data_IF_720006409168
#
_entry.id   IF_720006409168
#
_cell.length_a   1.000
_cell.length_b   1.000
_cell.length_c   1.000
_cell.angle_alpha   90.00
_cell.angle_beta   90.00
_cell.angle_gamma   90.00
#
_symmetry.space_group_name_H-M   'P 1'
#
loop_
_entity.id
_entity.type
_entity.pdbx_description
1 polymer ?
#
# COMPACT_ATOMS: atom_id res chain seq x y z
N UNK A 1 -8.30 15.16 -47.80
CA UNK A 1 -8.14 15.59 -46.52
C UNK A 1 -8.81 14.16 -46.06
N UNK A 2 -7.46 13.29 -44.93
CA UNK A 2 -7.92 12.52 -43.69
C UNK A 2 -7.96 12.95 -42.95
N UNK A 3 -9.45 12.50 -42.76
CA UNK A 3 -10.18 12.37 -41.12
C UNK A 3 -9.50 12.14 -40.34
N UNK A 4 -8.96 13.13 -39.15
CA UNK A 4 -8.19 12.93 -37.87
C UNK A 4 -9.49 12.20 -37.12
N UNK A 5 -9.67 11.19 -37.06
CA UNK A 5 -10.58 10.68 -36.06
C UNK A 5 -10.36 10.66 -34.66
N UNK A 6 -11.36 11.79 -33.92
CA UNK A 6 -11.10 11.70 -32.53
C UNK A 6 -11.42 10.45 -31.99
N UNK A 7 -10.53 9.68 -31.59
CA UNK A 7 -10.52 8.48 -30.51
C UNK A 7 -10.33 8.62 -29.15
N UNK A 8 -11.67 9.07 -28.54
CA UNK A 8 -11.62 9.41 -26.90
C UNK A 8 -11.17 8.06 -27.00
N UNK A 9 -9.83 8.49 -25.83
CA UNK A 9 -9.15 7.24 -25.40
C UNK A 9 -9.93 6.19 -24.46
N UNK A 10 -10.75 5.10 -25.25
CA UNK A 10 -11.24 4.21 -24.58
C UNK A 10 -10.30 3.91 -23.15
N UNK A 11 -11.43 3.78 -22.12
CA UNK A 11 -10.97 3.46 -20.77
C UNK A 11 -10.55 1.80 -20.84
N UNK A 12 -9.28 1.76 -19.96
CA UNK A 12 -8.50 0.40 -20.00
C UNK A 12 -9.64 -0.37 -19.24
N UNK A 13 -9.38 -1.98 -20.00
CA UNK A 13 -10.34 -3.12 -19.50
C UNK A 13 -10.30 -3.21 -17.51
N UNK A 14 -8.98 -3.09 -17.37
CA UNK A 14 -8.79 -2.81 -15.91
C UNK A 14 -9.38 -2.12 -14.93
N UNK A 15 -10.02 -0.84 -16.00
CA UNK A 15 -10.73 0.13 -14.94
C UNK A 15 -12.49 0.08 -15.14
N UNK A 16 -12.55 -1.00 -15.82
CA UNK A 16 -13.95 -0.71 -16.08
C UNK A 16 -14.50 -2.07 -15.18
N UNK A 17 -14.73 -1.32 -13.80
CA UNK A 17 -15.07 -2.04 -12.53
C UNK A 17 -15.48 -0.99 -11.54
N UNK A 18 -16.64 -1.35 -10.76
CA UNK A 18 -16.81 -0.52 -9.85
C UNK A 18 -15.62 -0.19 -8.97
N UNK A 19 -15.39 0.73 -8.87
CA UNK A 19 -14.25 0.91 -7.47
C UNK A 19 -14.52 0.71 -6.09
N UNK A 20 -13.62 -0.27 -5.23
CA UNK A 20 -14.19 -0.70 -3.80
C UNK A 20 -13.48 -0.08 -3.11
N UNK A 21 -13.79 0.39 -1.71
CA UNK A 21 -13.24 1.16 -0.95
C UNK A 21 -12.86 0.54 0.18
N UNK A 22 -11.76 0.30 0.78
CA UNK A 22 -11.56 -0.89 2.02
C UNK A 22 -11.53 0.35 3.22
N UNK A 23 -10.78 0.10 4.40
CA UNK A 23 -11.05 0.24 5.63
C UNK A 23 -9.56 -0.58 6.02
N UNK A 24 -8.60 -0.35 6.47
CA UNK A 24 -7.14 -1.18 6.80
C UNK A 24 -6.56 -0.36 8.28
N UNK A 25 -6.46 -1.47 9.32
CA UNK A 25 -6.07 -1.03 10.30
C UNK A 25 -5.35 -1.81 10.45
N UNK A 26 -3.68 -1.74 11.17
CA UNK A 26 -2.63 -2.16 11.49
C UNK A 26 -3.50 -3.57 12.51
N UNK A 27 -2.77 -4.24 13.17
CA UNK A 27 -3.62 -5.25 13.72
C UNK A 27 -3.47 -4.61 15.61
N UNK A 28 -3.55 -5.58 16.83
CA UNK A 28 -3.41 -5.17 17.79
C UNK A 28 -2.32 -5.11 18.59
N UNK A 29 -1.22 -5.73 18.01
CA UNK A 29 -0.52 -6.39 18.05
C UNK A 29 1.18 -5.02 18.38
N UNK A 30 1.01 -4.45 17.30
CA UNK A 30 1.62 -3.05 17.14
C UNK A 30 0.37 -1.69 17.90
N UNK A 31 0.11 -2.07 18.85
CA UNK A 31 -0.77 -0.67 19.24
C UNK A 31 -0.19 0.04 20.26
N UNK A 32 1.29 -0.83 20.92
CA UNK A 32 1.75 -0.54 22.50
C UNK A 32 2.80 0.60 21.22
N UNK A 33 3.51 0.28 20.34
CA UNK A 33 4.32 1.04 19.70
C UNK A 33 3.90 2.27 18.37
N UNK A 34 3.12 1.55 17.65
CA UNK A 34 2.34 1.97 16.67
C UNK A 34 0.94 2.26 16.26
N UNK A 35 0.30 2.99 16.27
CA UNK A 35 -1.39 3.07 15.17
C UNK A 35 -0.98 3.42 13.57
N UNK A 36 -1.86 2.24 13.24
CA UNK A 36 -2.12 2.38 11.74
C UNK A 36 -3.38 2.25 11.17
N UNK A 37 -4.18 3.51 10.53
CA UNK A 37 -5.40 3.09 10.10
C UNK A 37 -5.62 4.25 8.52
N UNK A 38 -6.15 3.22 7.44
CA UNK A 38 -6.29 4.16 6.41
C UNK A 38 -7.58 3.59 5.43
N UNK A 39 -7.56 4.26 4.64
CA UNK A 39 -8.90 4.22 3.50
C UNK A 39 -8.06 4.05 2.13
N UNK A 40 -8.54 2.75 1.68
CA UNK A 40 -8.04 2.55 0.31
C UNK A 40 -8.87 2.44 -0.65
N UNK A 41 -9.21 3.36 -1.65
CA UNK A 41 -9.79 2.74 -3.19
C UNK A 41 -8.78 1.65 -4.33
N UNK A 42 -9.62 0.95 -4.41
CA UNK A 42 -9.47 -0.12 -5.19
C UNK A 42 -10.16 0.49 -6.68
N UNK A 43 -9.42 0.78 -7.85
CA UNK A 43 -10.33 1.14 -8.88
C UNK A 43 -10.42 0.13 -10.15
N UNK A 44 -9.83 -1.10 -9.82
CA UNK A 44 -9.31 -2.16 -10.69
C UNK A 44 -9.69 -3.15 -10.32
N UNK A 45 -9.99 -3.97 -11.80
CA UNK A 45 -10.38 -5.38 -11.66
C UNK A 45 -9.49 -6.78 -11.01
N UNK A 46 -9.97 -7.92 -10.54
CA UNK A 46 -9.56 -8.88 -9.61
C UNK A 46 -8.07 -9.79 -10.56
N UNK A 47 -8.64 -9.70 -12.15
CA UNK A 47 -7.51 -9.79 -12.83
C UNK A 47 -6.18 -9.12 -13.08
N UNK A 48 -6.15 -7.41 -12.80
CA UNK A 48 -5.29 -6.59 -12.23
C UNK A 48 -4.62 -6.56 -11.10
N UNK A 49 -5.18 -6.69 -10.10
CA UNK A 49 -4.93 -7.44 -8.43
C UNK A 49 -4.31 -8.90 -8.65
N UNK A 50 -4.07 -9.38 -9.43
CA UNK A 50 -3.48 -10.55 -9.45
C UNK A 50 -1.77 -10.21 -10.28
N UNK A 51 -2.40 -9.30 -11.69
CA UNK A 51 -0.92 -9.06 -12.30
C UNK A 51 -0.42 -8.28 -11.40
N UNK A 52 -0.83 -7.32 -10.30
CA UNK A 52 -0.21 -6.81 -9.30
C UNK A 52 0.44 -7.34 -8.47
N UNK A 53 -0.15 -8.41 -7.99
CA UNK A 53 0.32 -9.79 -6.88
C UNK A 53 1.53 -10.21 -7.63
N UNK A 54 1.46 -10.65 -9.27
CA UNK A 54 2.22 -11.62 -9.67
C UNK A 54 3.48 -10.43 -10.40
N UNK A 55 4.03 -9.16 -10.21
CA UNK A 55 4.50 -8.75 -10.32
C UNK A 55 5.57 -8.82 -9.02
N UNK A 56 5.34 -9.22 -7.62
CA UNK A 56 6.59 -9.23 -7.01
C UNK A 56 7.03 -10.88 -6.11
N UNK A 57 8.15 -11.33 -5.86
CA UNK A 57 8.25 -12.75 -5.73
C UNK A 57 7.41 -12.62 -4.34
N UNK A 58 7.23 -14.15 -4.22
CA UNK A 58 6.40 -14.79 -3.00
C UNK A 58 4.64 -14.79 -3.52
N UNK A 59 4.22 -14.37 -4.55
CA UNK A 59 3.37 -14.05 -4.74
C UNK A 59 1.83 -15.11 -4.80
N UNK A 60 2.66 -16.35 -4.86
CA UNK A 60 1.62 -17.52 -5.03
C UNK A 60 1.66 -17.95 -3.44
N UNK A 61 2.86 -17.98 -2.46
CA UNK A 61 2.34 -17.94 -0.86
C UNK A 61 1.63 -17.08 -0.18
N UNK A 62 1.55 -15.68 -0.54
CA UNK A 62 0.79 -14.47 -0.16
C UNK A 62 -0.90 -15.25 -0.73
N UNK A 63 -0.52 -15.36 -1.70
CA UNK A 63 -2.29 -15.75 -2.58
C UNK A 63 -2.72 -17.16 -1.52
N UNK A 64 -1.99 -17.77 -1.25
CA UNK A 64 -2.47 -19.63 -0.24
C UNK A 64 -2.39 -18.70 0.60
N UNK A 65 -1.93 -18.30 1.99
CA UNK A 65 -1.78 -17.32 3.13
C UNK A 65 -3.07 -16.96 3.54
N UNK A 66 -3.76 -16.49 2.30
CA UNK A 66 -4.81 -15.43 2.25
C UNK A 66 -5.97 -16.26 1.40
N UNK A 67 -6.04 -17.49 1.64
CA UNK A 67 -7.00 -18.59 0.97
C UNK A 67 -7.88 -18.21 -0.37
N UNK A 68 -6.79 -17.80 -1.31
CA UNK A 68 -7.31 -17.12 -2.83
C UNK A 68 -7.41 -15.61 -2.50
N UNK A 69 -8.05 -14.75 -1.33
CA UNK A 69 -8.40 -13.77 -1.69
C UNK A 69 -7.35 -12.73 -2.06
N UNK A 70 -7.66 -12.65 -3.25
CA UNK A 70 -6.55 -11.33 -3.85
C UNK A 70 -6.84 -9.74 -3.34
N UNK A 71 -8.13 -9.37 -3.35
CA UNK A 71 -8.35 -8.21 -2.56
C UNK A 71 -7.10 -8.13 -1.48
N UNK A 72 -7.42 -9.17 -0.24
CA UNK A 72 -6.83 -9.28 0.63
C UNK A 72 -5.26 -9.55 0.80
N UNK A 73 -4.45 -9.98 0.14
CA UNK A 73 -3.34 -9.49 -0.69
C UNK A 73 -2.91 -8.37 -1.03
N UNK A 74 -3.34 -7.75 -1.61
CA UNK A 74 -3.25 -6.65 -2.15
C UNK A 74 -3.20 -5.39 -0.89
N UNK A 75 -4.15 -5.59 -0.17
CA UNK A 75 -4.47 -4.67 1.08
C UNK A 75 -3.29 -4.82 1.82
N UNK A 76 -2.91 -6.28 2.45
CA UNK A 76 -1.35 -6.57 2.85
C UNK A 76 -0.22 -5.87 2.67
N UNK A 77 -0.49 -6.11 1.13
CA UNK A 77 0.96 -5.00 0.58
C UNK A 77 1.09 -3.58 0.70
N UNK A 78 -0.47 -3.20 -0.07
CA UNK A 78 -0.65 -1.70 0.37
C UNK A 78 -0.26 -1.33 1.90
N UNK A 79 -0.59 -1.96 2.78
CA UNK A 79 -0.35 -1.78 4.47
C UNK A 79 0.76 -1.83 4.81
N UNK A 80 1.54 -2.95 4.37
CA UNK A 80 2.98 -2.83 4.67
C UNK A 80 3.72 -1.42 4.05
N UNK A 81 3.57 -1.20 2.68
CA UNK A 81 3.76 -0.09 1.74
C UNK A 81 3.66 1.39 2.63
N UNK A 82 2.50 1.56 3.07
CA UNK A 82 2.03 2.51 3.45
C UNK A 82 2.66 2.94 5.65
N UNK A 83 2.69 1.67 6.17
CA UNK A 83 3.31 1.88 7.44
C UNK A 83 4.95 2.69 6.79
N UNK A 84 5.17 1.54 6.51
CA UNK A 84 7.12 2.01 6.29
C UNK A 84 7.16 3.65 5.40
N UNK A 85 6.04 3.79 4.53
CA UNK A 85 6.11 5.05 4.78
C UNK A 85 5.96 6.40 5.19
N UNK A 86 4.78 5.85 6.33
CA UNK A 86 4.85 7.26 7.42
C UNK A 86 5.95 7.10 8.49
N UNK A 87 6.19 5.89 8.51
CA UNK A 87 7.81 5.70 9.66
C UNK A 87 8.73 6.81 9.29
N UNK A 88 9.33 6.18 8.27
CA UNK A 88 10.57 6.63 7.38
C UNK A 88 9.95 8.33 7.27
N UNK A 89 8.83 8.88 7.38
CA UNK A 89 8.51 10.33 6.90
C UNK A 89 7.63 11.22 8.03
N UNK A 90 7.34 9.96 9.15
CA UNK A 90 6.85 10.81 10.49
C UNK A 90 5.66 11.78 9.84
N UNK A 91 5.16 10.99 8.64
CA UNK A 91 3.99 11.93 7.73
C UNK A 91 3.03 11.35 7.62
N UNK A 92 1.72 11.79 7.72
CA UNK A 92 0.17 11.33 7.39
C UNK A 92 -0.52 11.97 6.55
N UNK A 93 0.53 12.51 5.36
CA UNK A 93 0.18 13.69 4.13
C UNK A 93 -0.36 12.62 3.18
N UNK A 94 -1.47 13.26 2.64
CA UNK A 94 -2.35 12.50 1.55
C UNK A 94 -1.79 12.88 0.26
N UNK A 95 -0.98 13.81 -0.27
CA UNK A 95 -0.54 14.20 -1.14
C UNK A 95 0.19 13.13 -2.21
N UNK A 96 -0.27 13.39 -3.80
CA UNK A 96 -0.56 12.01 -4.94
C UNK A 96 1.11 11.91 -4.79
N UNK A 97 1.95 13.47 -5.29
CA UNK A 97 3.10 12.96 -5.53
C UNK A 97 4.45 13.03 -3.98
N UNK A 98 3.86 13.60 -2.72
CA UNK A 98 5.09 13.70 -2.09
C UNK A 98 4.48 13.49 -0.95
N UNK A 99 3.04 13.06 -0.37
CA UNK A 99 2.44 12.49 0.36
C UNK A 99 2.14 10.54 0.24
N UNK A 100 2.07 10.15 0.72
CA UNK A 100 1.45 8.43 0.76
C UNK A 100 0.64 7.91 -0.27
N UNK A 101 0.27 8.69 -1.09
CA UNK A 101 0.10 8.16 -2.38
C UNK A 101 0.86 8.24 -3.72
N UNK A 102 2.29 8.40 -3.49
CA UNK A 102 3.35 8.86 -3.78
C UNK A 102 3.74 6.74 -3.93
N UNK A 103 3.65 6.05 -3.37
CA UNK A 103 4.14 4.92 -3.21
C UNK A 103 3.39 4.10 -4.53
N UNK A 104 2.22 4.28 -4.67
CA UNK A 104 1.78 3.67 -5.99
C UNK A 104 2.13 4.37 -7.30
N UNK A 105 3.25 5.38 -7.38
CA UNK A 105 3.91 5.78 -8.84
C UNK A 105 5.34 5.00 -8.97
N UNK A 106 5.14 4.31 -7.78
CA UNK A 106 6.62 3.45 -7.74
C UNK A 106 6.53 2.17 -8.33
N UNK A 107 7.48 1.31 -8.82
CA UNK A 107 7.51 0.11 -9.76
C UNK A 107 6.83 -0.58 -9.42
N UNK A 108 5.93 -1.48 -9.89
CA UNK A 108 5.10 -2.73 -9.31
C UNK A 108 3.55 -1.75 -8.79
N UNK A 109 3.56 -0.97 -8.94
CA UNK A 109 1.60 0.08 -8.52
C UNK A 109 1.17 0.59 -9.74
N UNK A 110 0.52 1.41 -9.59
CA UNK A 110 -0.22 1.61 -10.56
C UNK A 110 -1.11 3.09 -9.72
N UNK A 111 -0.53 4.15 -9.81
CA UNK A 111 -1.99 5.34 -9.24
C UNK A 111 -2.98 5.61 -10.17
N UNK A 112 -3.22 4.39 -11.07
CA UNK A 112 -4.79 4.39 -12.00
C UNK A 112 -5.14 3.63 -10.91
N UNK A 113 -5.10 2.90 -10.08
CA UNK A 113 -5.55 1.53 -9.62
C UNK A 113 -5.79 1.64 -8.18
N UNK A 114 -5.12 2.58 -7.49
CA UNK A 114 -5.01 2.63 -5.83
C UNK A 114 -5.06 4.23 -5.94
N UNK A 115 -5.88 4.14 -4.30
CA UNK A 115 -5.79 5.89 -4.25
C UNK A 115 -6.08 5.78 -2.27
N UNK A 116 -4.95 6.32 -1.41
CA UNK A 116 -5.22 6.64 0.20
C UNK A 116 -6.18 7.77 0.02
N UNK A 117 -7.44 7.26 0.33
CA UNK A 117 -8.42 8.76 0.96
C UNK A 117 -8.02 9.16 1.98
N UNK A 118 -8.01 8.50 3.20
CA UNK A 118 -8.13 8.78 4.39
C UNK A 118 -6.86 7.88 4.87
N UNK A 119 -5.77 8.74 6.15
CA UNK A 119 -5.04 8.27 6.96
C UNK A 119 -4.49 8.87 8.41
N UNK A 120 -4.16 7.91 9.01
CA UNK A 120 -4.19 8.15 10.35
C UNK A 120 -2.76 7.43 11.12
N UNK A 121 -1.99 8.07 11.01
CA UNK A 121 -0.46 7.11 11.61
C UNK A 121 0.01 8.00 13.14
N UNK A 122 0.49 7.30 14.34
CA UNK A 122 0.69 7.78 14.72
C UNK A 122 2.64 6.59 15.74
N UNK A 123 3.23 6.93 15.52
CA UNK A 123 4.38 6.25 16.39
C UNK A 123 4.60 7.10 17.60
N UNK A 124 4.19 5.63 18.39
CA UNK A 124 4.88 5.74 20.17
C UNK A 124 6.14 5.45 20.77
N UNK A 125 7.17 5.20 19.51
CA UNK A 125 8.42 4.68 20.14
C UNK A 125 9.54 5.66 20.19
N UNK A 126 9.81 6.10 21.22
CA UNK A 126 11.00 7.06 21.57
C UNK A 126 12.46 6.26 21.93
N UNK A 127 13.67 7.13 21.91
CA UNK A 127 15.19 7.35 22.20
C UNK A 127 14.43 6.63 23.47
N UNK A 128 14.34 7.18 24.19
CA UNK A 128 14.09 6.73 25.38
C UNK A 128 13.63 5.34 25.79
N UNK A 129 12.75 4.43 25.19
CA UNK A 129 12.59 3.33 24.90
C UNK A 129 13.39 2.21 24.71
N UNK A 130 14.85 2.91 24.22
CA UNK A 130 16.05 1.97 24.09
C UNK A 130 16.97 1.94 25.36
N UNK A 131 17.13 0.49 25.90
CA UNK A 131 18.79 0.21 26.66
C UNK A 131 19.85 0.01 25.67
N UNK A 132 20.75 0.07 26.51
CA UNK A 132 22.13 -0.59 26.03
C UNK A 132 23.10 -1.08 26.63
N UNK A 133 23.77 -1.90 27.18
CA UNK A 133 24.61 -2.27 27.98
C UNK A 133 25.98 -2.98 27.25
N UNK A 134 27.36 -2.41 27.82
CA UNK A 134 28.36 -2.56 27.16
C UNK A 134 28.92 -3.58 26.71
N UNK A 135 29.19 -4.38 25.91
CA UNK A 135 30.34 -6.00 25.34
C UNK A 135 31.54 -5.57 25.68
N UNK A 136 31.93 -6.76 26.83
CA UNK A 136 33.39 -6.91 26.81
C UNK A 136 33.96 -7.81 26.62
N UNK A 137 35.12 -7.15 25.00
CA UNK A 137 35.61 -8.32 24.27
C UNK A 137 36.86 -8.88 24.87
N UNK A 138 36.56 -10.01 25.06
CA UNK A 138 37.40 -11.34 25.38
C UNK A 138 38.72 -10.90 24.77
N UNK A 139 39.66 -10.22 25.14
CA UNK A 139 41.30 -10.34 23.96
C UNK A 139 41.91 -11.44 24.51
#
# INVERSE_FOLDING_TARGET
MSEIENKTPEVPAYLQCEPRTYKVKLNHWHEDTCELEFTVVIKCTDEELHEHNNFWSNHQSRLEENKGDIAAVILKMIGSSVFWWCYENNSNSLHEKYGVNSIFHQEGWSSKCFEIIKLYFSNNVRDEDFEFEPVVVEG
#
